data_IF_818909663579
#
_entry.id   IF_818909663579
#
_cell.length_a   1.000
_cell.length_b   1.000
_cell.length_c   1.000
_cell.angle_alpha   90.00
_cell.angle_beta   90.00
_cell.angle_gamma   90.00
#
_symmetry.space_group_name_H-M   'P 1'
#
loop_
_entity.id
_entity.type
_entity.pdbx_description
1 polymer ?
#
# COMPACT_ATOMS: atom_id res chain seq x y z
N UNK A 1 -45.90 15.97 -34.38
CA UNK A 1 -45.72 16.47 -35.87
C UNK A 1 -44.02 17.09 -34.90
N UNK A 2 -42.82 16.51 -35.72
CA UNK A 2 -42.29 15.31 -36.55
C UNK A 2 -41.26 15.16 -35.25
N UNK A 3 -40.52 13.77 -35.55
CA UNK A 3 -39.28 13.49 -35.20
C UNK A 3 -37.99 13.32 -36.11
N UNK A 4 -36.79 13.73 -35.63
CA UNK A 4 -35.92 13.70 -36.67
C UNK A 4 -34.22 13.29 -35.88
N UNK A 5 -34.61 11.67 -36.45
CA UNK A 5 -33.44 10.81 -36.22
C UNK A 5 -32.73 11.12 -37.93
N UNK A 6 -31.41 11.09 -37.84
CA UNK A 6 -30.22 11.68 -38.71
C UNK A 6 -29.54 10.58 -38.61
N UNK A 7 -29.23 9.52 -39.83
CA UNK A 7 -28.19 8.29 -39.49
C UNK A 7 -26.91 8.74 -40.79
N UNK A 8 -26.18 8.10 -40.00
CA UNK A 8 -24.39 7.21 -41.26
C UNK A 8 -24.16 8.00 -42.18
N UNK A 9 -22.88 7.96 -42.06
CA UNK A 9 -21.81 7.05 -42.83
C UNK A 9 -20.19 7.71 -42.21
N UNK A 10 -19.42 6.47 -42.58
CA UNK A 10 -17.64 6.22 -42.11
C UNK A 10 -16.93 7.09 -43.20
N UNK A 11 -15.68 7.07 -42.68
CA UNK A 11 -14.30 6.73 -42.94
C UNK A 11 -13.38 5.63 -43.11
N UNK A 12 -12.58 5.37 -44.21
CA UNK A 12 -12.60 3.94 -45.26
C UNK A 12 -11.67 3.11 -44.35
N UNK A 13 -11.42 2.05 -44.84
CA UNK A 13 -10.15 0.82 -44.11
C UNK A 13 -9.57 1.25 -45.74
N UNK A 14 -8.03 1.89 -45.20
CA UNK A 14 -7.00 0.99 -46.59
C UNK A 14 -5.95 0.57 -45.65
N UNK A 15 -5.79 -0.84 -45.74
CA UNK A 15 -4.89 -1.71 -45.87
C UNK A 15 -3.18 -1.12 -46.17
N UNK A 16 -2.26 -1.22 -45.67
CA UNK A 16 -0.62 -1.46 -45.74
C UNK A 16 -0.26 -2.42 -44.92
N UNK A 17 0.23 -3.44 -45.57
CA UNK A 17 1.10 -4.36 -45.18
C UNK A 17 2.18 -4.05 -44.42
N UNK A 18 2.59 -4.60 -43.12
CA UNK A 18 3.83 -5.36 -42.31
C UNK A 18 4.49 -4.11 -41.98
N UNK A 19 5.60 -4.94 -41.11
CA UNK A 19 5.58 -6.26 -40.41
C UNK A 19 5.49 -5.77 -38.78
N UNK A 20 4.95 -6.76 -37.78
CA UNK A 20 4.90 -7.31 -36.45
C UNK A 20 6.10 -6.51 -35.70
N UNK A 21 5.69 -5.15 -34.79
CA UNK A 21 6.88 -4.93 -33.70
C UNK A 21 6.57 -6.10 -32.43
N UNK A 22 7.60 -6.84 -32.38
CA UNK A 22 8.04 -7.64 -31.23
C UNK A 22 7.53 -7.53 -30.40
N UNK A 23 7.26 -7.70 -28.77
CA UNK A 23 6.38 -7.58 -27.82
C UNK A 23 8.09 -7.05 -26.63
N UNK A 24 8.39 -6.03 -26.72
CA UNK A 24 9.71 -5.58 -26.10
C UNK A 24 9.06 -6.07 -25.17
N UNK A 25 9.59 -6.02 -23.82
CA UNK A 25 9.25 -6.35 -21.89
C UNK A 25 9.17 -4.68 -21.76
N UNK A 26 7.79 -4.86 -21.55
CA UNK A 26 7.07 -3.49 -20.95
C UNK A 26 7.04 -3.70 -19.39
N UNK A 27 8.48 -2.78 -19.21
CA UNK A 27 8.68 -3.00 -17.23
C UNK A 27 6.92 -3.51 -16.67
N UNK A 28 6.50 -4.61 -16.34
CA UNK A 28 5.58 -4.70 -15.53
C UNK A 28 4.80 -3.49 -14.48
N UNK A 29 6.36 -2.95 -13.89
CA UNK A 29 6.38 -1.95 -13.00
C UNK A 29 5.79 -0.44 -13.17
N UNK A 30 6.44 -0.44 -14.77
CA UNK A 30 5.92 0.93 -15.69
C UNK A 30 4.66 1.36 -15.62
N UNK A 31 3.63 0.59 -14.96
CA UNK A 31 2.43 0.94 -15.03
C UNK A 31 1.41 1.46 -13.68
N UNK A 32 2.44 1.21 -12.66
CA UNK A 32 2.15 1.41 -11.64
C UNK A 32 1.99 2.81 -11.30
N UNK A 33 0.91 3.00 -10.18
CA UNK A 33 0.86 4.33 -9.82
C UNK A 33 1.93 4.86 -8.91
N UNK A 34 2.89 5.65 -9.15
CA UNK A 34 3.97 6.43 -8.48
C UNK A 34 4.47 6.22 -7.31
N UNK A 35 3.26 6.56 -5.95
CA UNK A 35 2.73 6.47 -4.57
C UNK A 35 3.22 4.82 -4.30
N UNK A 36 2.96 3.75 -4.98
CA UNK A 36 2.84 1.84 -4.80
C UNK A 36 4.20 2.02 -5.40
N UNK A 37 5.08 2.22 -6.20
CA UNK A 37 6.13 2.34 -6.52
C UNK A 37 7.33 2.36 -5.75
N UNK A 38 7.13 3.60 -4.96
CA UNK A 38 8.17 3.97 -4.22
C UNK A 38 7.76 2.76 -2.83
N UNK A 39 5.99 2.55 -2.39
CA UNK A 39 6.05 1.55 -0.84
C UNK A 39 6.69 0.18 -1.82
N UNK A 40 7.25 -0.30 -2.97
CA UNK A 40 7.49 -1.41 -3.43
C UNK A 40 9.09 -1.59 -3.44
N UNK A 41 9.56 -0.74 -3.83
CA UNK A 41 10.91 -0.47 -3.73
C UNK A 41 11.77 -0.42 -1.81
N UNK A 42 10.71 0.41 -0.96
CA UNK A 42 10.71 0.29 0.54
C UNK A 42 10.87 -1.31 0.84
N UNK A 43 9.73 -2.17 0.45
CA UNK A 43 9.62 -3.39 0.96
C UNK A 43 11.09 -4.52 0.59
N UNK A 44 11.29 -4.04 -0.65
CA UNK A 44 12.15 -4.93 -1.03
C UNK A 44 13.77 -4.50 -0.29
N UNK A 45 13.85 -3.26 0.05
CA UNK A 45 14.90 -2.73 0.75
C UNK A 45 15.13 -3.58 2.28
N UNK A 46 14.00 -3.49 2.69
CA UNK A 46 14.03 -3.94 4.23
C UNK A 46 13.72 -5.63 4.17
N UNK A 47 13.94 -6.24 3.25
CA UNK A 47 13.77 -7.51 3.44
C UNK A 47 15.37 -8.32 3.26
N UNK A 48 16.01 -7.45 2.75
CA UNK A 48 17.63 -7.61 2.95
C UNK A 48 18.49 -7.53 3.91
N UNK A 49 17.83 -6.89 5.25
CA UNK A 49 18.34 -6.23 6.59
C UNK A 49 18.63 -7.33 7.37
N UNK A 50 17.73 -8.32 7.43
CA UNK A 50 17.22 -9.63 8.73
C UNK A 50 18.53 -10.31 8.63
N UNK A 51 19.08 -11.13 7.61
CA UNK A 51 20.15 -12.03 8.01
C UNK A 51 21.23 -11.81 8.53
N UNK A 52 21.72 -11.55 9.94
CA UNK A 52 22.73 -11.92 10.37
C UNK A 52 22.37 -12.26 11.71
N UNK A 53 23.13 -13.64 12.18
CA UNK A 53 23.61 -13.93 13.72
C UNK A 53 22.26 -14.34 14.97
N UNK A 54 22.91 -15.47 16.16
CA UNK A 54 23.62 -16.52 16.11
C UNK A 54 23.28 -17.25 16.91
N UNK A 55 23.56 -18.79 16.52
CA UNK A 55 23.53 -20.31 17.40
C UNK A 55 23.07 -20.02 18.60
N UNK A 56 22.39 -20.88 19.42
CA UNK A 56 22.80 -22.25 20.59
C UNK A 56 22.16 -23.64 20.33
N UNK A 57 23.16 -23.94 21.20
CA UNK A 57 23.78 -25.59 21.67
C UNK A 57 22.21 -26.01 21.80
N UNK A 58 22.39 -27.59 21.27
CA UNK A 58 22.00 -28.79 22.51
C UNK A 58 22.03 -29.72 22.22
N UNK A 59 22.89 -30.79 22.46
CA UNK A 59 23.30 -32.05 22.58
C UNK A 59 22.59 -32.96 22.84
N UNK A 60 22.00 -33.96 22.17
CA UNK A 60 21.86 -35.51 22.25
C UNK A 60 21.99 -36.31 21.47
N UNK A 61 22.17 -37.62 22.18
CA UNK A 61 23.32 -38.84 21.37
C UNK A 61 21.81 -40.24 21.08
N UNK A 62 22.30 -40.48 20.11
CA UNK A 62 22.60 -42.31 19.56
C UNK A 62 20.86 -42.54 19.33
N UNK A 63 20.55 -43.31 17.94
CA UNK A 63 21.02 -44.67 17.78
C UNK A 63 20.36 -45.31 16.62
N UNK A 64 21.00 -46.24 16.26
CA UNK A 64 20.34 -46.96 14.74
C UNK A 64 20.56 -47.92 15.06
N UNK A 65 19.46 -49.32 14.53
CA UNK A 65 19.51 -48.88 12.98
C UNK A 65 17.73 -49.51 12.44
N UNK A 66 17.58 -50.45 11.43
CA UNK A 66 18.31 -50.50 10.46
C UNK A 66 17.48 -50.36 8.54
N UNK A 67 18.00 -49.97 7.58
CA UNK A 67 17.81 -49.97 6.10
C UNK A 67 16.20 -50.16 5.44
N UNK A 68 15.82 -48.92 4.67
CA UNK A 68 14.90 -49.41 3.80
C UNK A 68 15.50 -48.82 2.51
N UNK A 69 16.29 -49.09 1.26
CA UNK A 69 16.30 -48.76 -0.10
C UNK A 69 15.04 -48.02 -0.62
N UNK A 70 15.53 -46.84 -0.81
CA UNK A 70 14.59 -46.00 -1.75
C UNK A 70 16.16 -44.74 -2.53
N UNK A 71 16.84 -45.24 -3.92
CA UNK A 71 17.36 -44.40 -4.01
C UNK A 71 17.12 -43.06 -4.54
N UNK A 72 17.83 -42.14 -3.91
CA UNK A 72 17.56 -40.76 -4.41
C UNK A 72 18.07 -40.09 -5.74
N UNK A 73 17.68 -39.44 -6.64
CA UNK A 73 17.75 -39.23 -7.63
C UNK A 73 19.11 -38.32 -7.60
N UNK A 74 19.84 -38.38 -8.52
CA UNK A 74 21.67 -38.35 -8.86
C UNK A 74 21.47 -36.86 -8.55
N UNK A 75 21.80 -35.74 -7.21
CA UNK A 75 21.90 -34.20 -7.17
C UNK A 75 23.42 -33.29 -7.36
N UNK A 76 23.11 -32.81 -8.28
CA UNK A 76 24.57 -32.00 -9.18
C UNK A 76 25.47 -30.91 -8.24
N UNK A 77 25.20 -31.28 -7.46
CA UNK A 77 25.45 -30.00 -6.24
C UNK A 77 26.38 -30.50 -5.09
N UNK A 78 28.00 -31.13 -4.90
CA UNK A 78 28.19 -31.16 -3.97
C UNK A 78 28.56 -30.07 -2.72
N UNK A 79 27.33 -30.24 -1.33
CA UNK A 79 27.64 -29.43 -0.93
C UNK A 79 28.98 -29.23 -0.20
N UNK A 80 29.53 -27.93 0.52
CA UNK A 80 31.08 -28.08 1.56
C UNK A 80 31.04 -28.99 2.48
N UNK A 81 30.03 -29.07 2.64
CA UNK A 81 29.87 -30.41 4.05
C UNK A 81 29.80 -31.79 4.07
N UNK A 82 29.87 -32.41 2.24
CA UNK A 82 29.96 -33.51 2.01
C UNK A 82 28.23 -34.36 1.58
N UNK A 83 28.36 -35.69 1.89
CA UNK A 83 27.36 -36.64 1.57
C UNK A 83 26.63 -36.75 3.03
N UNK A 84 27.15 -36.44 4.26
CA UNK A 84 26.72 -36.66 5.32
C UNK A 84 25.37 -36.07 5.93
N UNK A 85 25.27 -34.50 5.14
CA UNK A 85 23.84 -34.17 5.78
C UNK A 85 23.41 -34.06 4.71
N UNK A 86 23.18 -34.63 3.54
CA UNK A 86 22.41 -34.82 1.99
C UNK A 86 20.98 -34.98 2.64
N UNK A 87 20.90 -35.87 3.59
CA UNK A 87 19.02 -36.03 3.54
C UNK A 87 18.83 -34.67 4.00
N UNK A 88 19.26 -33.93 4.88
CA UNK A 88 18.66 -32.29 5.13
C UNK A 88 18.03 -31.57 4.18
N UNK A 89 18.53 -31.05 3.06
CA UNK A 89 19.04 -30.72 1.87
C UNK A 89 18.26 -31.19 0.47
N UNK A 90 18.57 -32.53 0.78
CA UNK A 90 17.93 -33.30 -0.02
C UNK A 90 16.36 -33.05 -0.80
N UNK A 91 15.44 -32.78 -0.06
CA UNK A 91 14.28 -32.67 0.29
C UNK A 91 13.88 -30.73 0.41
N UNK A 92 15.07 -29.86 0.27
CA UNK A 92 14.53 -28.31 0.50
C UNK A 92 14.22 -28.29 -1.02
N UNK A 93 13.01 -27.81 -0.84
CA UNK A 93 12.46 -27.02 -2.55
C UNK A 93 12.30 -25.66 -1.92
N UNK A 94 13.57 -24.54 -2.45
CA UNK A 94 13.30 -23.67 -2.70
C UNK A 94 11.60 -22.78 -2.82
N UNK A 95 11.31 -21.74 -1.97
CA UNK A 95 10.15 -21.54 -2.06
C UNK A 95 9.61 -20.99 -3.03
N UNK A 96 10.43 -20.82 -4.13
CA UNK A 96 10.19 -20.24 -5.42
C UNK A 96 9.95 -21.06 -6.39
N UNK A 97 9.95 -22.84 -5.99
CA UNK A 97 10.04 -23.74 -7.03
C UNK A 97 8.87 -24.55 -6.77
N UNK A 98 7.78 -24.15 -5.52
CA UNK A 98 6.72 -24.13 -5.11
C UNK A 98 5.20 -23.58 -5.30
N UNK A 99 5.67 -22.18 -5.28
CA UNK A 99 4.53 -20.74 -5.84
C UNK A 99 3.97 -21.19 -7.53
N UNK A 100 2.84 -21.38 -7.49
CA UNK A 100 2.82 -21.09 -8.56
C UNK A 100 2.80 -19.91 -9.12
N UNK A 101 2.54 -19.57 -10.13
CA UNK A 101 2.61 -18.04 -11.05
C UNK A 101 1.54 -17.49 -10.26
N UNK A 102 -0.12 -18.52 -10.19
CA UNK A 102 -0.74 -18.06 -9.90
C UNK A 102 -0.99 -17.61 -8.42
N UNK A 103 -0.11 -17.88 -7.50
CA UNK A 103 0.35 -17.36 -6.32
C UNK A 103 1.15 -15.83 -6.19
N UNK A 104 1.54 -15.58 -7.17
CA UNK A 104 3.00 -14.44 -6.97
C UNK A 104 1.47 -13.49 -7.82
N UNK A 105 0.72 -13.49 -9.18
CA UNK A 105 -0.31 -12.69 -9.09
C UNK A 105 -1.42 -12.56 -7.52
N UNK A 106 -1.65 -13.27 -7.22
CA UNK A 106 -2.51 -13.41 -5.84
C UNK A 106 -2.04 -12.66 -4.70
N UNK A 107 -0.60 -12.77 -4.95
CA UNK A 107 0.37 -12.02 -3.78
C UNK A 107 -0.05 -10.48 -3.92
N UNK A 108 0.50 -10.17 -5.04
CA UNK A 108 0.12 -8.51 -5.53
C UNK A 108 -0.99 -7.89 -5.30
N UNK A 109 -2.16 -8.91 -6.02
CA UNK A 109 -3.68 -8.64 -5.40
C UNK A 109 -3.65 -8.05 -4.07
N UNK A 110 -3.04 -9.20 -3.45
CA UNK A 110 -3.56 -8.91 -1.78
C UNK A 110 -2.95 -7.59 -0.90
N UNK A 111 -1.36 -6.95 -1.46
CA UNK A 111 -0.60 -5.98 -0.93
C UNK A 111 -1.34 -4.94 -1.58
N UNK A 112 -2.02 -5.37 -2.90
CA UNK A 112 -2.74 -4.00 -3.77
C UNK A 112 -3.80 -3.60 -2.48
N UNK A 113 -4.78 -4.61 -1.94
CA UNK A 113 -5.65 -4.90 -1.39
C UNK A 113 -5.49 -4.27 -0.20
N UNK A 114 -4.76 -4.83 0.56
CA UNK A 114 -4.23 -4.34 1.71
C UNK A 114 -3.80 -3.00 1.95
N UNK A 115 -2.88 -1.81 0.86
CA UNK A 115 -2.51 -0.85 0.84
C UNK A 115 -3.83 -0.33 0.94
N UNK A 116 -5.00 -0.24 -0.31
CA UNK A 116 -6.22 0.30 -0.42
C UNK A 116 -6.70 0.23 0.42
N UNK A 117 -7.34 -0.69 1.16
CA UNK A 117 -8.03 -0.43 3.00
C UNK A 117 -6.91 0.42 3.91
N UNK A 118 -5.62 0.17 4.11
CA UNK A 118 -5.12 0.76 4.83
C UNK A 118 -5.54 2.88 4.22
N UNK A 119 -5.70 3.01 3.42
CA UNK A 119 -5.88 4.48 2.80
C UNK A 119 -6.83 4.46 3.12
N UNK A 120 -7.96 3.60 2.72
CA UNK A 120 -9.20 4.29 2.97
C UNK A 120 -9.65 4.44 4.73
N UNK A 121 -9.08 3.33 5.33
CA UNK A 121 -9.16 3.42 6.80
C UNK A 121 -8.50 5.17 7.27
N UNK A 122 -7.39 5.54 6.83
CA UNK A 122 -6.87 6.78 6.73
C UNK A 122 -7.55 7.60 6.77
N UNK A 123 -7.38 7.65 4.92
CA UNK A 123 -8.46 8.93 4.82
C UNK A 123 -10.38 9.25 5.55
N UNK A 124 -10.74 7.74 6.24
CA UNK A 124 -11.57 7.90 6.91
C UNK A 124 -11.96 8.56 8.47
N UNK A 125 -10.47 8.19 9.33
CA UNK A 125 -9.84 8.93 10.39
C UNK A 125 -9.97 10.53 10.05
N UNK A 126 -9.09 10.49 9.19
CA UNK A 126 -8.94 12.32 8.90
C UNK A 126 -9.65 13.08 8.95
N UNK A 127 -10.98 12.57 8.02
CA UNK A 127 -12.76 13.56 8.19
C UNK A 127 -13.52 13.11 8.78
N UNK A 128 -13.05 12.29 10.18
CA UNK A 128 -13.28 12.15 11.35
C UNK A 128 -12.75 12.65 12.31
N UNK A 129 -11.35 13.73 12.33
CA UNK A 129 -11.32 14.31 12.98
C UNK A 129 -11.69 15.87 12.72
N UNK A 130 -11.70 16.04 10.92
CA UNK A 130 -12.08 17.09 10.37
C UNK A 130 -13.71 17.67 10.14
N UNK A 131 -14.45 16.52 11.17
CA UNK A 131 -15.97 16.94 10.87
C UNK A 131 -16.42 18.18 11.12
N UNK A 132 -16.08 18.96 11.97
CA UNK A 132 -16.74 20.14 12.81
C UNK A 132 -16.44 21.55 11.29
N UNK A 133 -15.25 21.03 11.02
CA UNK A 133 -15.07 21.82 9.87
C UNK A 133 -16.08 21.15 8.78
N UNK A 134 -16.14 20.05 8.09
CA UNK A 134 -17.08 19.44 6.89
C UNK A 134 -18.79 19.82 7.99
N UNK A 135 -19.05 20.31 8.86
CA UNK A 135 -19.87 20.64 8.91
C UNK A 135 -20.20 22.01 8.81
N UNK A 136 -19.17 23.25 8.91
CA UNK A 136 -19.17 23.97 8.80
C UNK A 136 -19.32 24.73 7.58
N UNK A 137 -18.57 23.90 6.07
CA UNK A 137 -18.84 23.70 4.29
C UNK A 137 -20.19 23.53 4.30
N UNK A 138 -20.65 22.44 5.17
CA UNK A 138 -22.64 21.81 4.92
C UNK A 138 -23.09 22.93 5.23
N UNK A 139 -23.13 23.65 6.22
CA UNK A 139 -23.96 25.01 6.68
C UNK A 139 -22.98 26.49 5.58
N UNK A 140 -22.70 26.35 5.00
CA UNK A 140 -22.09 27.59 4.26
C UNK A 140 -23.07 27.75 2.91
N UNK A 141 -22.68 26.14 2.29
CA UNK A 141 -23.60 25.54 1.59
C UNK A 141 -25.27 25.41 1.69
N UNK A 142 -25.96 25.44 2.74
CA UNK A 142 -26.84 25.45 3.06
C UNK A 142 -27.49 27.11 3.45
N UNK A 143 -27.12 27.65 4.16
CA UNK A 143 -27.22 28.53 4.99
C UNK A 143 -26.20 30.08 4.66
N UNK A 144 -25.33 29.85 3.67
CA UNK A 144 -23.90 30.92 3.35
C UNK A 144 -24.99 31.57 2.76
N UNK A 145 -25.36 33.15 2.99
CA UNK A 145 -25.95 34.47 2.35
C UNK A 145 -25.14 34.33 1.23
N UNK A 146 -25.66 35.95 0.46
CA UNK A 146 -25.36 36.09 -0.78
C UNK A 146 -23.05 35.79 -0.83
N UNK A 147 -22.69 36.40 -0.12
CA UNK A 147 -21.25 36.17 -0.30
C UNK A 147 -20.81 34.83 -0.19
N UNK A 148 -21.02 34.26 0.53
CA UNK A 148 -21.32 32.31 0.37
C UNK A 148 -21.12 31.68 -0.91
N UNK A 149 -22.32 32.25 -1.30
CA UNK A 149 -22.99 31.99 -2.61
C UNK A 149 -21.89 32.54 -3.62
N UNK A 150 -21.85 33.52 -3.60
CA UNK A 150 -20.42 34.13 -4.73
C UNK A 150 -18.89 33.65 -4.67
N UNK A 151 -18.30 32.91 -3.55
CA UNK A 151 -17.11 32.43 -3.19
C UNK A 151 -17.32 31.52 -2.97
N UNK A 152 -18.54 30.83 -3.69
CA UNK A 152 -19.18 29.02 -3.50
C UNK A 152 -18.18 28.60 -1.80
N UNK A 153 -18.28 28.96 -1.06
CA UNK A 153 -18.19 28.80 0.31
C UNK A 153 -16.18 28.44 0.02
N UNK A 154 -15.49 28.84 -0.67
CA UNK A 154 -14.00 28.56 -0.68
C UNK A 154 -12.92 29.03 0.39
N UNK A 155 -13.53 29.51 1.48
CA UNK A 155 -12.99 29.70 2.52
C UNK A 155 -13.27 28.75 3.42
N UNK A 156 -14.34 27.77 3.45
CA UNK A 156 -14.44 26.73 4.69
C UNK A 156 -14.04 25.40 3.73
N UNK A 157 -13.66 25.47 2.04
CA UNK A 157 -13.45 24.68 1.19
C UNK A 157 -11.56 24.52 1.26
N UNK A 158 -11.33 25.38 1.82
CA UNK A 158 -9.91 25.77 1.84
C UNK A 158 -9.50 25.33 2.93
N UNK A 159 -9.71 25.59 4.39
CA UNK A 159 -9.54 24.80 5.71
C UNK A 159 -9.89 23.14 5.85
N UNK A 160 -11.10 22.90 5.33
CA UNK A 160 -10.82 21.58 5.02
C UNK A 160 -10.06 20.79 4.21
N UNK A 161 -9.40 21.38 3.44
CA UNK A 161 -8.43 20.75 2.65
C UNK A 161 -7.24 20.53 3.12
N UNK A 162 -6.68 21.78 4.28
CA UNK A 162 -5.77 22.17 5.10
C UNK A 162 -6.29 21.43 6.19
N UNK A 163 -6.67 20.81 6.56
CA UNK A 163 -7.20 20.07 8.18
C UNK A 163 -6.78 18.74 7.65
N UNK A 164 -7.76 18.13 6.50
CA UNK A 164 -7.33 17.05 6.12
C UNK A 164 -6.29 16.55 5.55
N UNK A 165 -5.58 17.28 4.74
CA UNK A 165 -3.85 16.82 4.57
C UNK A 165 -3.27 16.97 5.48
N UNK A 166 -2.83 17.82 6.50
CA UNK A 166 -2.63 17.89 8.26
C UNK A 166 -2.72 16.70 8.84
N UNK A 167 -4.17 16.10 9.12
CA UNK A 167 -4.74 14.72 9.60
C UNK A 167 -3.61 13.59 9.11
N UNK A 168 -3.95 13.73 7.24
CA UNK A 168 -3.11 12.08 6.85
C UNK A 168 -1.80 11.90 7.05
N UNK A 169 -1.29 13.43 7.26
CA UNK A 169 0.09 12.98 7.72
C UNK A 169 0.64 12.95 8.86
N UNK A 170 -0.28 13.31 9.74
CA UNK A 170 -0.09 13.01 11.25
C UNK A 170 -0.77 12.03 11.55
N UNK A 171 -1.57 11.64 11.12
CA UNK A 171 -1.77 9.99 11.36
C UNK A 171 -1.02 8.69 10.96
N UNK A 172 -0.30 9.14 9.71
CA UNK A 172 0.86 8.35 9.05
C UNK A 172 1.84 8.53 10.02
N UNK A 173 2.50 9.55 10.54
CA UNK A 173 3.61 9.74 11.24
C UNK A 173 3.69 9.01 12.77
N UNK A 174 1.87 9.04 13.31
CA UNK A 174 1.94 8.31 14.34
C UNK A 174 1.70 6.68 13.87
N UNK A 175 1.61 6.56 12.94
CA UNK A 175 1.91 4.58 12.86
C UNK A 175 0.17 4.01 12.80
N UNK A 176 -0.76 5.10 12.60
CA UNK A 176 -2.04 4.66 11.95
C UNK A 176 -2.30 3.17 11.45
N UNK A 177 -2.51 2.28 11.35
CA UNK A 177 -2.90 0.99 10.82
C UNK A 177 -1.51 0.69 10.02
N UNK A 178 -0.57 0.99 10.85
CA UNK A 178 0.84 0.52 10.28
C UNK A 178 1.49 -1.22 10.75
N UNK A 179 0.64 -1.48 12.00
CA UNK A 179 0.77 -3.13 12.81
C UNK A 179 -0.54 -3.70 11.92
N UNK A 180 -0.62 -4.77 11.84
CA UNK A 180 -1.39 -5.94 11.54
C UNK A 180 -1.74 -6.44 12.93
N UNK A 181 -3.05 -6.33 13.09
CA UNK A 181 -3.32 -6.66 14.26
C UNK A 181 -3.58 -5.97 15.49
N UNK A 182 -3.17 -5.05 15.72
CA UNK A 182 -3.26 -3.66 16.75
C UNK A 182 -4.72 -3.52 17.54
N UNK A 183 -4.89 -3.57 18.63
CA UNK A 183 -5.89 -3.42 19.28
C UNK A 183 -6.60 -2.18 18.51
N UNK A 184 -7.99 -2.21 18.23
CA UNK A 184 -8.77 -1.15 18.09
C UNK A 184 -9.18 0.34 18.76
N UNK A 185 -8.57 0.07 20.14
CA UNK A 185 -8.58 1.31 21.41
C UNK A 185 -7.50 1.77 21.31
N UNK A 186 -5.98 1.13 20.75
CA UNK A 186 -4.76 1.97 20.68
C UNK A 186 -4.73 3.08 19.08
N UNK A 187 -5.66 2.35 18.03
CA UNK A 187 -5.35 2.85 17.13
C UNK A 187 -6.79 3.76 17.06
N UNK A 188 -7.75 4.19 18.14
CA UNK A 188 -8.62 5.27 18.34
C UNK A 188 -7.79 6.26 19.24
N UNK A 189 -6.67 6.03 20.11
CA UNK A 189 -5.92 7.01 20.87
C UNK A 189 -5.01 7.49 19.85
N UNK A 190 -4.26 7.26 18.90
CA UNK A 190 -4.00 7.83 17.59
C UNK A 190 -4.83 8.40 17.09
N UNK A 191 -5.48 8.19 16.37
CA UNK A 191 -6.85 9.43 15.93
C UNK A 191 -7.18 10.33 17.23
N UNK A 192 -7.48 10.44 18.33
CA UNK A 192 -7.06 11.33 18.88
C UNK A 192 -6.18 11.93 19.35
N UNK A 193 -4.86 11.85 19.44
CA UNK A 193 -4.19 12.32 19.48
C UNK A 193 -3.20 13.06 18.52
N UNK A 194 -3.77 12.54 16.83
CA UNK A 194 -3.52 13.62 15.97
C UNK A 194 -4.47 14.71 15.50
N UNK A 195 -5.36 14.52 16.26
CA UNK A 195 -6.44 15.37 16.46
C UNK A 195 -6.25 16.62 17.81
N UNK A 196 -5.80 16.22 18.84
CA UNK A 196 -4.97 17.64 19.52
C UNK A 196 -3.75 17.55 18.88
N UNK A 197 -3.23 17.35 18.14
CA UNK A 197 -1.79 17.79 17.98
C UNK A 197 -2.05 19.15 16.45
N UNK A 198 -3.53 18.71 15.55
CA UNK A 198 -3.62 19.55 15.01
C UNK A 198 -4.30 21.01 15.36
N UNK A 199 -4.89 20.73 16.90
CA UNK A 199 -5.15 21.71 17.37
C UNK A 199 -4.28 22.70 17.92
N UNK A 200 -3.55 21.81 18.55
CA UNK A 200 -2.24 22.80 19.00
C UNK A 200 -1.31 23.71 17.86
N UNK A 201 -1.39 23.21 16.92
CA UNK A 201 -0.64 24.13 15.17
C UNK A 201 -1.81 24.73 15.02
N UNK A 202 -3.01 24.62 15.11
CA UNK A 202 -4.02 25.92 14.70
C UNK A 202 -3.76 26.70 15.59
N UNK A 203 -3.67 26.94 16.96
CA UNK A 203 -3.35 27.95 18.03
C UNK A 203 -2.20 28.82 17.69
N UNK A 204 -1.34 28.09 17.55
CA UNK A 204 0.06 28.60 17.33
C UNK A 204 0.07 29.75 15.74
N UNK A 205 -0.27 28.86 14.90
CA UNK A 205 -0.51 29.40 13.50
C UNK A 205 -1.42 30.75 13.89
N UNK A 206 -2.39 30.92 14.26
CA UNK A 206 -2.89 31.92 14.65
C UNK A 206 -2.25 32.97 15.36
N UNK A 207 -1.47 32.70 16.68
CA UNK A 207 -0.31 33.23 17.35
C UNK A 207 0.48 34.52 16.61
N UNK A 208 0.85 33.41 15.64
CA UNK A 208 1.82 33.70 14.58
C UNK A 208 1.05 35.04 13.34
N UNK A 209 -0.06 34.60 13.07
CA UNK A 209 -0.76 35.40 12.33
C UNK A 209 -1.13 37.20 13.19
N UNK A 210 -1.36 36.65 14.64
CA UNK A 210 -2.07 37.68 15.29
C UNK A 210 -0.20 38.73 15.30
N UNK A 211 1.04 37.94 15.64
CA UNK A 211 1.77 38.61 15.88
C UNK A 211 2.48 39.13 14.71
N UNK A 212 2.00 38.92 13.57
CA UNK A 212 2.80 39.09 12.21
C UNK A 212 1.55 40.33 11.55
N UNK A 213 0.21 40.39 11.53
CA UNK A 213 -0.64 41.46 11.32
C UNK A 213 -0.69 42.27 11.83
#
# INVERSE_FOLDING_TARGET
MSWFFGSSSPPPSEGKDSPNPTPTPKDPIASLEPSLREYLQSQYTKSRTTTATTSSTSTSTSTVPPSSSNDPPPTSNPSSYGTRYSHLWATYQPPHTTMNPATEQEALTTIMRAHRTRKTQLTRAALENCSEIQFALHQCYRSGGFSGRLTNCSKQAKQLDDCYSTQVKLLRALGYMAEVGREKAVEESIQMHADRLYMEKVREEREVEERVG
#
